data_IF_662662434487
#
_entry.id   IF_662662434487
#
_cell.length_a   1.000
_cell.length_b   1.000
_cell.length_c   1.000
_cell.angle_alpha   90.00
_cell.angle_beta   90.00
_cell.angle_gamma   90.00
#
_symmetry.space_group_name_H-M   'P 1'
#
loop_
_entity.id
_entity.type
_entity.pdbx_description
1 polymer ?
#
# COMPACT_ATOMS: atom_id res chain seq x y z
N UNK A 1 35.35 -7.93 -30.79
CA UNK A 1 34.72 -7.16 -29.85
C UNK A 1 33.36 -7.92 -29.39
N UNK A 2 33.25 -8.28 -28.59
CA UNK A 2 31.97 -9.39 -27.62
C UNK A 2 31.08 -8.16 -27.64
N UNK A 3 29.91 -7.84 -28.25
CA UNK A 3 28.78 -7.16 -27.61
C UNK A 3 27.91 -8.14 -26.42
N UNK A 4 28.03 -8.38 -25.29
CA UNK A 4 27.62 -8.86 -24.32
C UNK A 4 25.91 -8.16 -24.36
N UNK A 5 24.86 -8.66 -24.91
CA UNK A 5 23.43 -8.39 -25.40
C UNK A 5 23.62 -8.81 -23.83
N UNK A 6 23.03 -8.83 -22.99
CA UNK A 6 21.89 -8.96 -21.71
C UNK A 6 20.55 -9.48 -21.89
N UNK A 7 20.23 -10.35 -22.61
CA UNK A 7 18.87 -10.72 -22.23
C UNK A 7 18.51 -10.87 -21.08
N UNK A 8 17.42 -9.77 -21.11
CA UNK A 8 16.74 -9.75 -19.72
C UNK A 8 15.81 -10.81 -20.50
N UNK A 9 15.08 -11.88 -19.66
CA UNK A 9 14.02 -12.88 -20.08
C UNK A 9 12.57 -11.73 -19.72
N UNK A 10 12.28 -11.53 -20.30
CA UNK A 10 10.88 -10.57 -20.79
C UNK A 10 9.44 -11.77 -20.91
N UNK A 11 9.57 -13.00 -20.02
CA UNK A 11 8.38 -13.63 -19.93
C UNK A 11 8.27 -14.08 -18.64
N UNK A 12 7.24 -13.26 -17.80
CA UNK A 12 6.93 -13.85 -16.77
C UNK A 12 5.51 -13.86 -16.98
N UNK A 13 4.93 -15.34 -17.36
CA UNK A 13 3.79 -15.67 -16.99
C UNK A 13 3.40 -14.90 -15.83
N UNK A 14 2.32 -14.24 -15.91
CA UNK A 14 1.63 -13.91 -14.50
C UNK A 14 0.79 -14.59 -13.92
N UNK A 15 0.88 -15.82 -13.65
CA UNK A 15 0.44 -16.40 -13.45
C UNK A 15 0.65 -17.24 -11.95
N UNK A 16 0.88 -16.39 -11.05
CA UNK A 16 1.27 -15.98 -9.66
C UNK A 16 0.14 -15.78 -8.33
N UNK A 17 -0.06 -16.90 -7.34
CA UNK A 17 -0.72 -16.35 -6.30
C UNK A 17 -0.65 -15.40 -5.33
N UNK A 18 -0.50 -14.18 -5.72
CA UNK A 18 -0.45 -13.51 -4.41
C UNK A 18 -0.95 -12.86 -3.98
N UNK A 19 -2.25 -12.63 -4.63
CA UNK A 19 -3.96 -12.05 -4.05
C UNK A 19 -4.31 -12.44 -2.28
N UNK A 20 -3.86 -13.80 -2.42
CA UNK A 20 -3.78 -14.44 -0.85
C UNK A 20 -2.84 -13.77 0.14
N UNK A 21 -1.60 -13.19 -0.45
CA UNK A 21 -0.29 -12.94 0.13
C UNK A 21 -0.31 -11.69 1.30
N UNK A 22 -0.70 -10.62 0.97
CA UNK A 22 -1.15 -9.06 1.53
C UNK A 22 -2.52 -9.66 2.19
N UNK A 23 -3.14 -10.54 2.27
CA UNK A 23 -4.54 -10.44 2.65
C UNK A 23 -4.74 -10.20 3.99
N UNK A 24 -3.76 -10.39 5.35
CA UNK A 24 -3.39 -10.43 6.30
C UNK A 24 -2.95 -9.11 6.95
N UNK A 25 -2.43 -8.65 5.94
CA UNK A 25 -1.72 -7.42 5.82
C UNK A 25 -3.06 -6.05 5.78
N UNK A 26 -3.56 -5.88 4.80
CA UNK A 26 -4.79 -5.31 4.23
C UNK A 26 -5.77 -5.46 5.72
N UNK A 27 -6.14 -6.59 5.93
CA UNK A 27 -6.83 -6.67 6.96
C UNK A 27 -6.52 -5.94 7.93
N UNK A 28 -5.11 -6.27 8.71
CA UNK A 28 -4.46 -5.21 9.74
C UNK A 28 -4.59 -3.70 9.59
N UNK A 29 -4.17 -3.50 8.53
CA UNK A 29 -4.12 -2.22 8.28
C UNK A 29 -5.49 -1.39 8.17
N UNK A 30 -6.47 -1.53 7.63
CA UNK A 30 -7.72 -1.67 8.11
C UNK A 30 -8.53 -1.11 9.59
N UNK A 31 -8.26 -2.39 10.19
CA UNK A 31 -8.45 -2.97 11.58
C UNK A 31 -7.81 -1.23 11.99
N UNK A 32 -6.53 -1.05 12.37
CA UNK A 32 -5.91 -0.44 13.06
C UNK A 32 -5.69 1.13 12.45
N UNK A 33 -6.16 1.51 10.97
CA UNK A 33 -6.55 2.78 10.31
C UNK A 33 -7.85 3.28 10.87
N UNK A 34 -9.10 2.40 10.91
CA UNK A 34 -10.18 2.98 11.38
C UNK A 34 -10.14 3.23 13.18
N UNK A 35 -9.81 2.13 14.23
CA UNK A 35 -9.36 2.20 15.33
C UNK A 35 -8.76 3.76 15.84
N UNK A 36 -7.46 3.89 14.79
CA UNK A 36 -7.16 5.12 15.33
C UNK A 36 -7.50 6.73 14.84
N UNK A 37 -8.30 6.03 13.78
CA UNK A 37 -9.27 7.47 13.11
C UNK A 37 -10.31 7.86 14.38
N UNK A 38 -10.61 6.81 14.70
CA UNK A 38 -12.09 7.44 15.71
C UNK A 38 -11.25 8.02 17.26
N UNK A 39 -10.28 7.85 17.35
CA UNK A 39 -9.69 8.01 18.15
C UNK A 39 -9.05 9.36 18.13
N UNK A 40 -8.22 9.77 17.10
CA UNK A 40 -7.78 10.84 16.48
C UNK A 40 -8.45 11.97 15.86
N UNK A 41 -9.09 11.67 15.27
CA UNK A 41 -10.05 12.43 14.09
C UNK A 41 -8.84 12.32 12.57
N UNK A 42 -7.98 11.73 12.51
CA UNK A 42 -7.27 11.54 10.95
C UNK A 42 -7.74 10.67 10.05
N UNK A 43 -7.95 10.84 8.84
CA UNK A 43 -7.88 9.78 7.93
C UNK A 43 -7.82 8.60 8.29
N UNK A 44 -8.15 7.23 8.13
CA UNK A 44 -8.21 6.17 8.44
C UNK A 44 -6.69 5.65 7.33
N UNK A 45 -5.96 6.20 6.65
CA UNK A 45 -4.69 6.05 6.61
C UNK A 45 -3.84 4.88 6.93
N UNK A 46 -3.56 3.72 6.69
CA UNK A 46 -2.05 2.85 6.99
C UNK A 46 -1.52 2.45 6.51
N UNK A 47 -0.34 1.96 6.76
CA UNK A 47 0.71 1.43 6.02
C UNK A 47 1.71 0.99 6.94
N UNK A 48 2.43 -0.13 6.55
CA UNK A 48 3.15 -0.87 6.97
C UNK A 48 4.25 -1.39 5.89
N UNK A 49 5.51 -1.46 6.82
CA UNK A 49 7.43 -1.55 6.27
C UNK A 49 7.70 -3.00 6.70
N UNK A 50 8.28 -3.92 5.93
CA UNK A 50 9.05 -5.30 6.29
C UNK A 50 9.83 -5.48 5.36
N UNK A 51 10.83 -6.65 5.96
CA UNK A 51 11.46 -7.13 4.74
C UNK A 51 10.92 -8.55 5.09
N UNK A 52 11.12 -9.58 3.63
CA UNK A 52 10.70 -10.54 3.26
C UNK A 52 12.21 -11.48 3.05
N UNK A 53 12.14 -13.04 3.32
CA UNK A 53 13.20 -13.60 2.72
C UNK A 53 12.19 -13.98 1.31
N UNK A 54 13.31 -14.98 0.41
CA UNK A 54 13.25 -15.29 -0.61
C UNK A 54 11.82 -16.04 -0.77
N UNK A 55 11.49 -17.35 0.14
CA UNK A 55 10.33 -17.52 0.33
C UNK A 55 8.77 -16.64 0.44
N UNK A 56 8.93 -15.23 0.59
CA UNK A 56 7.96 -14.36 1.15
C UNK A 56 7.07 -14.43 2.25
N UNK A 57 8.43 -14.79 3.57
CA UNK A 57 8.10 -14.76 5.21
C UNK A 57 8.48 -13.28 5.53
N UNK A 58 8.00 -12.70 6.08
CA UNK A 58 8.47 -11.75 6.75
C UNK A 58 9.33 -11.82 8.29
N UNK A 59 10.36 -11.46 7.80
CA UNK A 59 11.96 -11.60 8.55
C UNK A 59 12.13 -10.57 9.25
N UNK A 60 11.74 -9.04 9.25
CA UNK A 60 11.39 -8.09 10.22
C UNK A 60 10.71 -6.74 9.63
N UNK A 61 10.18 -5.90 11.01
CA UNK A 61 9.28 -4.72 10.66
C UNK A 61 7.57 -5.26 10.97
N UNK A 62 6.60 -5.10 10.18
CA UNK A 62 5.71 -4.96 10.11
C UNK A 62 4.56 -4.40 11.40
N UNK A 63 4.94 -3.37 11.68
CA UNK A 63 4.20 -2.65 12.63
C UNK A 63 3.64 -1.33 11.37
N UNK A 64 2.23 -1.46 12.31
CA UNK A 64 1.24 -0.64 12.06
C UNK A 64 1.41 1.11 12.00
N UNK A 65 1.79 1.99 11.03
CA UNK A 65 1.79 3.18 11.32
C UNK A 65 0.88 3.62 10.49
N UNK A 66 -0.46 4.66 11.12
CA UNK A 66 -1.27 5.34 10.89
C UNK A 66 -1.25 6.53 10.39
N UNK A 67 -1.88 7.14 9.73
CA UNK A 67 -1.86 9.17 9.09
C UNK A 67 -2.33 9.81 11.07
N UNK A 68 -1.02 10.73 10.86
CA UNK A 68 -0.79 11.67 12.17
C UNK A 68 -1.18 12.81 12.12
N UNK A 69 -1.35 13.89 11.07
CA UNK A 69 -2.03 14.85 10.68
C UNK A 69 -2.33 16.18 11.32
N UNK A 70 -3.94 15.34 11.90
CA UNK A 70 -4.61 16.58 12.44
C UNK A 70 -4.26 16.77 13.79
N UNK A 71 -3.31 16.34 14.55
CA UNK A 71 -2.42 16.67 15.82
C UNK A 71 -3.57 17.00 17.11
N UNK A 72 -4.36 15.82 16.99
CA UNK A 72 -5.28 15.80 18.26
C UNK A 72 -4.50 15.14 19.62
N UNK A 73 -4.68 16.13 20.80
CA UNK A 73 -4.07 15.83 22.22
C UNK A 73 -2.60 16.83 22.56
N UNK A 74 -2.80 18.05 22.05
CA UNK A 74 -1.63 18.78 22.30
C UNK A 74 -0.57 18.81 21.06
N UNK A 75 -0.34 18.02 20.31
CA UNK A 75 0.85 18.29 19.10
C UNK A 75 -0.18 19.24 18.09
N UNK A 76 1.09 19.95 17.62
CA UNK A 76 0.75 20.66 16.42
C UNK A 76 0.37 19.47 15.58
N UNK A 77 -0.49 20.23 14.29
CA UNK A 77 -0.77 19.33 12.66
C UNK A 77 0.66 19.77 12.02
N UNK A 78 0.86 18.35 11.49
CA UNK A 78 2.15 18.05 10.80
C UNK A 78 1.63 17.28 9.62
N UNK A 79 1.38 18.42 8.27
CA UNK A 79 1.04 17.91 6.80
C UNK A 79 2.00 16.37 6.33
N UNK A 80 3.26 16.50 6.99
CA UNK A 80 4.31 15.66 6.54
C UNK A 80 4.02 13.96 7.64
N UNK A 81 2.86 14.09 8.52
CA UNK A 81 2.93 12.49 8.86
C UNK A 81 1.72 11.59 8.71
N UNK A 82 2.24 11.63 7.49
CA UNK A 82 1.40 10.18 6.46
C UNK A 82 1.98 9.17 6.89
N UNK A 83 1.19 8.20 6.71
CA UNK A 83 1.69 6.89 7.30
C UNK A 83 3.05 6.09 6.44
N UNK A 84 2.93 6.28 5.69
CA UNK A 84 3.98 5.54 4.39
C UNK A 84 5.57 6.41 4.92
N UNK A 85 5.56 7.82 5.34
CA UNK A 85 6.12 8.69 5.48
C UNK A 85 6.74 8.19 7.31
N UNK A 86 5.59 7.91 8.16
CA UNK A 86 6.13 7.25 9.84
C UNK A 86 6.33 6.00 9.59
N UNK A 87 5.98 4.98 8.28
CA UNK A 87 6.74 3.63 8.55
C UNK A 87 8.62 3.99 8.26
N UNK A 88 9.17 4.63 6.93
CA UNK A 88 10.21 5.41 6.75
C UNK A 88 10.61 6.14 8.14
N UNK A 89 10.42 6.67 8.59
CA UNK A 89 11.38 7.21 9.89
C UNK A 89 11.32 6.40 11.40
N UNK A 90 10.20 5.21 11.27
CA UNK A 90 10.50 4.20 12.17
C UNK A 90 11.30 2.97 11.61
N UNK A 91 12.32 3.47 10.76
CA UNK A 91 12.88 2.24 9.73
C UNK A 91 13.81 1.56 11.12
N UNK A 92 14.63 1.75 12.40
CA UNK A 92 15.39 1.17 12.87
C UNK A 92 14.95 0.21 13.54
N UNK A 93 13.40 -0.14 14.26
CA UNK A 93 12.29 -0.83 14.89
C UNK A 93 11.58 -1.66 13.47
N UNK A 94 12.24 -1.48 12.61
CA UNK A 94 11.89 -2.36 11.26
C UNK A 94 13.05 -3.15 11.16
N UNK A 95 14.63 -3.01 10.95
CA UNK A 95 15.31 -3.64 10.93
C UNK A 95 16.15 -4.09 12.41
N UNK A 96 15.58 -4.16 13.02
CA UNK A 96 16.26 -4.33 15.09
C UNK A 96 15.41 -5.59 14.75
N UNK A 97 14.70 -6.39 14.00
CA UNK A 97 14.63 -8.07 14.00
C UNK A 97 15.51 -8.74 13.59
N UNK A 98 16.11 -8.69 12.78
CA UNK A 98 17.30 -9.20 12.21
C UNK A 98 18.55 -9.53 13.00
N UNK A 99 18.49 -10.34 14.39
CA UNK A 99 19.78 -11.17 14.42
C UNK A 99 20.31 -11.62 13.54
N UNK A 100 21.94 -11.43 12.44
CA UNK A 100 22.72 -12.05 11.99
C UNK A 100 22.50 -13.04 10.36
N UNK A 101 22.40 -12.21 10.21
CA UNK A 101 22.87 -13.20 8.60
C UNK A 101 22.12 -12.44 7.16
N UNK A 102 22.90 -11.65 7.14
CA UNK A 102 22.69 -10.89 5.22
C UNK A 102 23.60 -11.97 4.49
N UNK A 103 22.98 -13.26 4.36
CA UNK A 103 23.25 -14.03 2.93
C UNK A 103 22.84 -12.85 1.64
N UNK A 104 24.19 -12.89 0.71
CA UNK A 104 24.11 -12.59 -0.66
C UNK A 104 22.98 -11.11 -0.66
N UNK A 105 24.58 -9.98 -1.25
CA UNK A 105 23.75 -9.07 -2.36
C UNK A 105 22.44 -8.57 -1.77
N UNK A 106 22.21 -7.69 -0.71
CA UNK A 106 21.38 -6.66 -0.12
C UNK A 106 22.04 -5.76 -1.38
N UNK A 107 20.49 -4.97 -2.60
CA UNK A 107 20.49 -3.94 -2.82
C UNK A 107 21.27 -2.88 -2.46
N UNK A 108 21.84 -1.76 -3.83
CA UNK A 108 22.58 -0.47 -3.28
C UNK A 108 21.82 0.65 -2.79
N UNK A 109 21.04 0.10 -1.86
CA UNK A 109 19.87 1.10 -0.97
C UNK A 109 19.80 0.77 0.50
N UNK A 110 19.30 1.59 1.09
CA UNK A 110 19.03 2.05 2.27
C UNK A 110 17.84 0.57 3.15
N UNK A 111 16.56 0.79 1.97
CA UNK A 111 15.73 -0.18 2.11
C UNK A 111 15.92 -1.03 1.22
N UNK A 112 16.57 -1.26 0.58
CA UNK A 112 16.50 -2.57 -0.33
C UNK A 112 15.90 -3.58 -0.15
N UNK A 113 15.14 -4.68 -1.16
CA UNK A 113 14.47 -5.93 -0.15
C UNK A 113 13.11 -5.69 0.54
N UNK A 114 13.01 -4.49 0.92
CA UNK A 114 11.53 -4.31 1.87
C UNK A 114 10.52 -4.26 0.52
N UNK A 115 8.97 -4.43 1.69
CA UNK A 115 7.97 -4.53 1.19
C UNK A 115 6.89 -3.23 1.70
N UNK A 116 6.57 -2.44 1.44
CA UNK A 116 5.64 -1.01 1.67
C UNK A 116 4.20 -1.92 1.36
N UNK A 117 3.50 -1.88 2.35
CA UNK A 117 1.91 -2.01 1.72
C UNK A 117 0.97 -1.00 2.45
N UNK A 118 0.01 -0.32 1.49
CA UNK A 118 -0.63 0.91 2.20
C UNK A 118 -2.11 0.61 1.97
N UNK A 119 -3.12 1.23 2.89
CA UNK A 119 -4.51 1.13 2.35
C UNK A 119 -4.78 2.14 1.49
N UNK A 120 -4.31 2.57 1.26
CA UNK A 120 -4.25 4.07 -0.05
C UNK A 120 -3.56 4.02 -0.62
N UNK A 121 -3.45 4.59 -2.16
CA UNK A 121 -2.54 5.02 -2.95
C UNK A 121 -1.44 5.76 -2.02
N UNK A 122 -0.53 5.88 -2.23
CA UNK A 122 0.62 6.96 -2.07
C UNK A 122 0.70 8.25 -2.66
N UNK A 123 0.55 9.34 -2.05
CA UNK A 123 0.54 10.59 -2.64
C UNK A 123 2.06 10.78 -3.13
N UNK A 124 2.09 12.29 -4.15
CA UNK A 124 3.57 12.42 -5.07
C UNK A 124 4.46 12.73 -3.74
N UNK A 125 4.45 13.20 -2.54
CA UNK A 125 5.02 13.16 -1.16
C UNK A 125 5.89 11.58 -0.95
N UNK A 126 4.73 11.20 -0.29
CA UNK A 126 5.00 9.25 0.02
C UNK A 126 5.97 8.63 -1.29
N UNK A 127 5.64 8.69 -2.19
CA UNK A 127 5.86 7.80 -3.22
C UNK A 127 7.14 8.03 -3.77
N UNK A 128 7.77 9.77 -3.89
CA UNK A 128 8.71 10.30 -4.20
C UNK A 128 9.78 9.59 -2.77
N UNK A 129 9.50 9.80 -1.75
CA UNK A 129 9.94 9.15 -0.78
C UNK A 129 10.27 7.94 -0.62
N UNK A 130 9.44 6.81 -1.01
CA UNK A 130 9.72 5.35 -1.09
C UNK A 130 10.90 4.94 -2.04
N UNK A 131 10.44 5.80 -3.26
CA UNK A 131 11.52 5.69 -4.23
C UNK A 131 13.04 6.24 -4.07
N UNK A 132 13.31 7.15 -3.44
CA UNK A 132 14.10 7.92 -3.15
C UNK A 132 15.24 7.18 -2.31
N UNK A 133 14.43 6.75 -1.44
CA UNK A 133 15.10 5.83 -0.23
C UNK A 133 15.48 4.14 -0.55
N UNK A 134 14.66 3.69 -1.76
CA UNK A 134 14.74 2.45 -2.86
C UNK A 134 14.29 1.28 -2.02
N UNK A 135 12.79 1.48 -1.71
CA UNK A 135 12.11 0.35 -1.05
C UNK A 135 11.95 -0.44 -2.24
N UNK A 136 11.95 -1.51 -1.81
CA UNK A 136 11.61 -2.78 -3.22
C UNK A 136 10.58 -2.95 -3.65
N UNK A 137 9.55 -2.61 -3.02
CA UNK A 137 8.29 -2.87 -3.49
C UNK A 137 6.97 -2.50 -2.76
N UNK A 138 5.88 -1.29 -3.52
CA UNK A 138 5.20 -1.23 -2.80
C UNK A 138 3.64 -1.45 -3.62
N UNK A 139 2.90 -1.65 -2.38
CA UNK A 139 2.04 -2.47 -2.41
C UNK A 139 0.40 -1.92 -2.03
N UNK A 140 -0.27 -1.55 -2.94
CA UNK A 140 -1.20 -0.64 -2.26
C UNK A 140 -2.78 -0.99 -2.49
N UNK A 141 -4.17 -0.72 -2.12
CA UNK A 141 -5.50 -0.54 -2.42
C UNK A 141 -5.53 1.25 -2.60
N UNK A 142 -7.25 0.91 -2.73
CA UNK A 142 -7.56 2.61 -2.36
C UNK A 142 -6.87 3.53 -3.70
N UNK A 143 -7.28 3.44 -4.65
CA UNK A 143 -6.26 3.98 -5.48
C UNK A 143 -6.94 5.48 -5.29
N UNK A 144 -6.23 6.74 -5.54
CA UNK A 144 -6.40 8.20 -5.53
C UNK A 144 -6.67 9.04 -6.63
N UNK A 145 -7.63 8.88 -6.99
CA UNK A 145 -7.75 9.75 -8.68
C UNK A 145 -7.43 11.01 -8.54
N UNK A 146 -7.12 11.89 -6.75
CA UNK A 146 -7.28 13.29 -6.83
C UNK A 146 -5.43 13.37 -6.11
N UNK A 147 -4.71 12.78 -5.55
CA UNK A 147 -3.89 13.16 -4.91
C UNK A 147 -3.04 12.02 -5.09
N UNK A 148 -3.23 10.43 -5.82
CA UNK A 148 -2.34 9.23 -5.85
C UNK A 148 -1.26 9.50 -6.80
N UNK A 149 -0.15 9.07 -6.64
CA UNK A 149 0.82 9.52 -7.38
C UNK A 149 1.28 8.17 -8.97
N UNK A 150 0.67 6.93 -8.20
CA UNK A 150 1.01 6.09 -9.33
C UNK A 150 -0.26 6.32 -10.61
N UNK A 151 -1.73 6.48 -10.36
CA UNK A 151 -2.76 6.92 -10.87
C UNK A 151 -2.51 8.42 -11.73
N UNK A 152 -2.13 9.31 -11.10
CA UNK A 152 -1.66 10.61 -11.64
C UNK A 152 -0.32 10.67 -12.71
N UNK A 153 0.35 9.41 -13.02
CA UNK A 153 1.16 9.19 -13.55
C UNK A 153 2.77 10.12 -13.15
N UNK A 154 2.57 10.26 -12.01
CA UNK A 154 3.90 10.35 -11.59
C UNK A 154 4.88 9.92 -11.26
N UNK A 155 6.14 10.29 -12.11
CA UNK A 155 7.89 9.45 -12.68
C UNK A 155 7.26 8.58 -14.10
N UNK A 156 6.30 8.61 -14.46
CA UNK A 156 5.89 7.50 -15.86
C UNK A 156 5.80 6.36 -15.46
N UNK A 157 4.87 6.21 -14.20
CA UNK A 157 4.08 5.02 -14.10
C UNK A 157 3.38 3.67 -15.06
N UNK A 158 3.79 3.34 -15.51
CA UNK A 158 2.57 2.35 -16.76
C UNK A 158 2.34 0.85 -16.24
N UNK A 159 1.05 0.70 -16.28
CA UNK A 159 0.31 -0.35 -16.33
C UNK A 159 1.07 -1.51 -17.19
N UNK A 160 2.03 -2.90 -16.34
CA UNK A 160 2.90 -3.78 -17.25
C UNK A 160 1.82 -4.96 -17.36
N UNK A 161 1.01 -5.23 -16.71
CA UNK A 161 0.21 -6.35 -16.47
C UNK A 161 -0.99 -6.48 -15.64
N UNK A 162 -1.12 -7.78 -15.39
CA UNK A 162 -2.72 -7.94 -14.51
C UNK A 162 -2.28 -9.51 -14.17
N UNK A 163 -2.67 -9.08 -12.74
CA UNK A 163 -2.67 -11.03 -11.89
C UNK A 163 -4.01 -11.64 -12.51
N UNK A 164 -3.94 -13.10 -11.91
CA UNK A 164 -5.10 -13.56 -12.00
C UNK A 164 -6.32 -13.36 -10.97
N UNK A 165 -5.97 -12.20 -10.00
CA UNK A 165 -6.05 -12.27 -8.57
C UNK A 165 -7.18 -10.62 -9.17
N UNK A 166 -6.79 -10.02 -10.39
CA UNK A 166 -6.84 -8.88 -10.42
C UNK A 166 -6.09 -7.76 -9.98
N UNK A 167 -5.03 -7.97 -9.12
CA UNK A 167 -3.94 -6.84 -8.84
C UNK A 167 -3.24 -6.66 -10.74
N UNK A 168 -2.81 -5.20 -10.25
CA UNK A 168 -2.39 -4.56 -11.64
C UNK A 168 -1.00 -3.84 -11.35
N UNK A 169 0.02 -4.41 -12.11
CA UNK A 169 1.83 -4.49 -12.09
C UNK A 169 1.84 -2.82 -12.43
N UNK A 170 2.70 -2.15 -12.00
CA UNK A 170 3.42 -1.15 -12.73
C UNK A 170 4.59 -0.97 -12.73
N UNK A 171 5.36 -0.61 -14.24
CA UNK A 171 6.89 0.15 -14.15
C UNK A 171 6.94 1.25 -14.01
N UNK A 172 7.64 1.85 -12.95
CA UNK A 172 8.15 3.50 -12.98
C UNK A 172 9.40 4.05 -14.08
N UNK A 173 8.62 4.31 -15.24
CA UNK A 173 10.08 4.55 -16.77
C UNK A 173 10.64 5.42 -16.64
N UNK A 174 10.31 6.91 -15.95
CA UNK A 174 11.25 7.73 -15.72
C UNK A 174 11.14 8.48 -14.48
N UNK A 175 11.51 9.02 -13.81
CA UNK A 175 12.07 9.71 -12.24
C UNK A 175 11.38 10.87 -12.65
N UNK A 176 10.80 11.33 -11.30
CA UNK A 176 10.31 12.74 -10.81
C UNK A 176 11.04 13.96 -11.60
N UNK A 177 10.36 14.83 -12.24
CA UNK A 177 11.00 15.87 -12.82
C UNK A 177 12.17 15.29 -13.89
N UNK A 178 11.87 14.16 -14.13
CA UNK A 178 13.37 13.94 -15.28
C UNK A 178 14.55 13.49 -15.19
N UNK A 179 14.35 13.20 -13.63
CA UNK A 179 15.83 12.14 -12.86
C UNK A 179 15.46 11.27 -13.58
N UNK A 180 16.58 10.12 -13.56
CA UNK A 180 17.39 8.83 -14.07
C UNK A 180 17.68 8.51 -12.41
N UNK A 181 16.17 7.49 -11.90
CA UNK A 181 16.16 6.66 -10.69
C UNK A 181 17.23 5.61 -10.79
N UNK A 182 17.94 5.04 -9.91
CA UNK A 182 18.86 4.11 -9.91
C UNK A 182 18.41 2.82 -9.61
N UNK A 183 17.13 3.28 -9.24
CA UNK A 183 16.23 2.18 -8.24
C UNK A 183 14.96 2.25 -9.32
N UNK A 184 14.35 0.96 -9.24
CA UNK A 184 12.87 1.08 -9.20
C UNK A 184 11.92 0.03 -9.02
N UNK A 185 11.17 0.86 -8.10
CA UNK A 185 10.61 -0.39 -7.14
C UNK A 185 9.16 -1.18 -7.53
N UNK A 186 9.03 -2.62 -7.66
CA UNK A 186 8.10 -2.86 -8.11
C UNK A 186 7.00 -2.67 -7.37
N UNK A 187 5.73 -1.72 -8.56
CA UNK A 187 4.72 -1.43 -7.72
C UNK A 187 3.40 -2.49 -8.25
N UNK A 188 2.50 -2.82 -6.61
CA UNK A 188 1.26 -3.53 -7.28
C UNK A 188 0.31 -3.06 -6.23
N UNK A 189 -0.69 -3.08 -7.06
CA UNK A 189 -2.25 -2.68 -6.79
C UNK A 189 -2.96 -3.62 -6.69
N UNK A 190 -3.68 -3.86 -5.39
CA UNK A 190 -4.59 -5.04 -5.38
C UNK A 190 -6.28 -3.97 -4.93
N UNK A 191 -7.01 -4.51 -6.06
CA UNK A 191 -8.27 -4.25 -6.36
C UNK A 191 -9.19 -4.20 -4.90
N UNK A 192 -9.52 -2.95 -4.31
CA UNK A 192 -10.04 -2.78 -3.29
C UNK A 192 -11.03 -3.54 -2.92
N UNK A 193 -12.30 -3.88 -3.69
CA UNK A 193 -13.18 -4.71 -3.67
C UNK A 193 -12.74 -6.09 -2.78
N UNK A 194 -11.39 -6.62 -3.26
CA UNK A 194 -10.88 -7.75 -2.71
C UNK A 194 -10.46 -7.78 -1.57
N UNK A 195 -10.14 -6.67 -1.10
CA UNK A 195 -9.63 -5.98 0.42
C UNK A 195 -11.23 -6.45 1.52
N UNK A 196 -11.66 -5.66 0.55
CA UNK A 196 -12.76 -5.18 1.59
C UNK A 196 -13.74 -6.82 2.07
N UNK A 197 -13.74 -7.49 0.61
CA UNK A 197 -14.51 -8.94 0.85
C UNK A 197 -13.50 -9.97 2.08
N UNK A 198 -12.21 -9.71 2.20
CA UNK A 198 -10.99 -10.24 3.08
C UNK A 198 -11.27 -9.62 4.73
N UNK A 199 -11.58 -8.51 4.39
CA UNK A 199 -11.75 -7.90 5.83
C UNK A 199 -13.06 -8.28 6.77
N UNK A 200 -13.93 -8.21 5.09
CA UNK A 200 -15.28 -8.91 5.70
C UNK A 200 -15.38 -10.28 6.27
N UNK A 201 -14.58 -11.00 5.47
CA UNK A 201 -14.56 -12.18 6.31
C UNK A 201 -13.88 -12.67 7.79
N UNK A 202 -12.74 -12.27 7.46
CA UNK A 202 -12.16 -11.81 9.36
C UNK A 202 -12.82 -11.29 9.87
N UNK A 203 -14.06 -10.27 10.17
CA UNK A 203 -15.12 -9.96 10.81
C UNK A 203 -16.23 -10.56 11.43
N UNK A 204 -16.23 -11.74 10.13
CA UNK A 204 -17.03 -12.50 10.43
C UNK A 204 -16.68 -13.34 11.34
N UNK A 205 -15.56 -14.11 11.34
CA UNK A 205 -14.31 -15.15 11.48
C UNK A 205 -14.58 -14.64 13.50
N UNK A 206 -13.89 -13.16 12.96
CA UNK A 206 -13.76 -12.63 14.87
C UNK A 206 -14.97 -12.39 15.45
N UNK A 207 -16.38 -12.64 14.98
CA UNK A 207 -17.53 -11.59 15.28
C UNK A 207 -17.42 -10.32 16.08
N UNK A 208 -16.66 -9.70 15.08
CA UNK A 208 -16.83 -7.88 15.17
C UNK A 208 -17.52 -7.31 14.41
N UNK A 209 -18.47 -6.53 15.09
CA UNK A 209 -19.83 -6.09 14.79
C UNK A 209 -19.14 -4.78 13.88
N UNK A 210 -20.30 -4.95 12.65
CA UNK A 210 -19.79 -4.16 11.37
C UNK A 210 -20.90 -3.07 11.68
N UNK A 211 -19.87 -1.60 11.50
CA UNK A 211 -20.65 -0.47 11.09
C UNK A 211 -21.78 -0.29 10.05
N UNK A 212 -22.66 -0.21 10.70
CA UNK A 212 -24.23 -0.43 9.42
C UNK A 212 -23.73 0.27 8.31
N UNK A 213 -22.89 1.19 7.80
CA UNK A 213 -22.33 1.90 7.02
C UNK A 213 -21.92 1.04 5.63
N UNK A 214 -20.86 0.37 6.62
CA UNK A 214 -20.22 -0.79 5.32
C UNK A 214 -20.54 -1.76 5.10
N UNK A 215 -22.05 -2.36 5.86
CA UNK A 215 -22.93 -3.49 5.36
C UNK A 215 -24.07 -2.41 4.43
N UNK A 216 -24.39 -1.35 4.36
CA UNK A 216 -24.81 -0.46 3.30
C UNK A 216 -24.10 -0.46 2.05
N UNK A 217 -23.30 -0.30 1.95
CA UNK A 217 -22.07 -0.42 0.69
C UNK A 217 -22.01 -1.64 0.12
N UNK A 218 -21.69 -2.71 1.29
CA UNK A 218 -21.70 -3.91 0.24
C UNK A 218 -23.26 -4.00 -0.36
N UNK A 219 -24.26 -4.14 0.18
CA UNK A 219 -25.80 -4.22 -0.40
C UNK A 219 -26.00 -3.53 -1.73
N UNK A 220 -24.94 -2.19 -1.68
CA UNK A 220 -25.93 -1.22 -2.85
C UNK A 220 -24.64 -1.69 -3.73
N UNK A 221 -23.26 -2.04 -3.77
CA UNK A 221 -22.48 -2.69 -4.60
C UNK A 221 -23.13 -3.87 -5.17
N UNK A 222 -23.90 -4.79 -4.43
CA UNK A 222 -24.72 -6.64 -4.92
C UNK A 222 -25.84 -5.72 -5.46
N UNK A 223 -26.55 -4.64 -5.65
CA UNK A 223 -27.77 -4.08 -6.29
C UNK A 223 -27.27 -3.68 -7.68
N UNK A 224 -25.64 -3.23 -7.81
CA UNK A 224 -25.66 -2.39 -8.79
C UNK A 224 -24.91 -3.68 -9.80
N UNK A 225 -24.71 -4.35 -9.62
CA UNK A 225 -23.67 -5.43 -10.76
C UNK A 225 -22.64 -5.33 -10.68
N UNK A 226 -22.03 -3.97 -10.03
CA UNK A 226 -20.48 -3.91 -10.32
C UNK A 226 -19.21 -5.00 -9.75
N UNK A 227 -19.04 -5.93 -10.41
CA UNK A 227 -18.46 -7.27 -10.56
C UNK A 227 -17.55 -6.57 -11.50
N UNK A 228 -16.56 -5.47 -10.94
CA UNK A 228 -15.54 -5.30 -12.07
C UNK A 228 -14.76 -3.80 -11.75
N UNK A 229 -13.66 -3.66 -10.57
CA UNK A 229 -13.48 -2.51 -9.86
C UNK A 229 -12.75 -1.36 -10.98
N UNK A 230 -13.19 -1.02 -11.79
CA UNK A 230 -12.80 0.30 -12.33
C UNK A 230 -13.51 1.80 -11.80
N UNK A 231 -14.71 1.70 -11.53
CA UNK A 231 -14.75 3.41 -11.34
C UNK A 231 -15.30 3.49 -9.71
N UNK A 232 -15.82 2.93 -8.82
CA UNK A 232 -16.04 3.48 -7.80
C UNK A 232 -15.47 3.30 -6.57
N UNK A 233 -13.83 2.66 -7.00
CA UNK A 233 -13.20 2.34 -5.47
C UNK A 233 -12.40 3.61 -4.58
N UNK A 234 -12.19 4.53 -5.68
CA UNK A 234 -11.03 5.68 -5.23
C UNK A 234 -11.32 6.60 -4.50
N UNK A 235 -12.37 6.98 -3.93
CA UNK A 235 -12.71 7.82 -2.29
C UNK A 235 -13.78 7.30 -1.26
N UNK A 236 -13.69 6.53 -1.36
CA UNK A 236 -14.32 5.51 0.05
C UNK A 236 -13.75 5.84 1.05
N UNK A 237 -12.74 5.49 1.49
CA UNK A 237 -12.19 5.86 2.60
C UNK A 237 -12.52 7.63 2.61
N UNK A 238 -12.12 8.33 1.95
CA UNK A 238 -12.49 9.68 2.04
C UNK A 238 -13.72 9.97 2.13
N UNK A 239 -14.70 9.99 1.02
CA UNK A 239 -16.03 10.18 1.55
C UNK A 239 -16.96 9.51 2.87
N UNK A 240 -16.67 8.04 3.27
CA UNK A 240 -16.59 7.67 4.69
C UNK A 240 -16.85 8.44 5.99
N UNK A 241 -15.32 9.21 5.82
CA UNK A 241 -14.56 10.03 6.42
C UNK A 241 -15.54 11.34 6.74
N UNK A 242 -15.82 11.87 5.49
CA UNK A 242 -16.47 12.99 5.38
C UNK A 242 -17.95 13.16 5.84
N UNK A 243 -18.69 11.93 5.58
CA UNK A 243 -19.81 11.81 6.27
C UNK A 243 -19.71 11.62 7.85
N UNK A 244 -19.03 11.01 8.14
CA UNK A 244 -18.66 10.73 9.82
C UNK A 244 -18.15 12.18 10.32
N UNK A 245 -17.64 13.19 9.37
CA UNK A 245 -17.41 14.20 10.10
C UNK A 245 -18.30 15.44 9.98
N UNK A 246 -19.94 15.32 9.46
CA UNK A 246 -21.16 15.57 9.69
C UNK A 246 -21.91 15.20 10.69
N UNK A 247 -21.66 14.08 11.39
CA UNK A 247 -22.35 13.21 11.80
C UNK A 247 -22.09 13.81 13.65
N UNK A 248 -20.57 14.26 13.93
CA UNK A 248 -20.20 14.88 15.03
C UNK A 248 -20.03 16.65 14.88
#
# INVERSE_FOLDING_TARGET
>A
MMALLLLYPSTHSLSHPYSSKYRQWFVRLLSEGYKRSDLTGDLPIAASLFLEDAGGKVTGGGNVFVNAVEGKGGSRRNPFKHAEIRCLSNWEEVRSGEEGKTSGKRANTIFGGTTLVSNHEPCTMCFAALVNVGVGRIVFTGRDDLNGAVSLGVGKCKEIGRGEGGEVYYELTEGVGGSTFHFRPEIVYVPFSAVVEWWCAHCEEEGIEWREEWQGWRERRLLRGEEGGREGDTNILKGWWRERRKRK
#
